data_IF_696796230449
#
_entry.id   IF_696796230449
#
_cell.length_a   1.000
_cell.length_b   1.000
_cell.length_c   1.000
_cell.angle_alpha   90.00
_cell.angle_beta   90.00
_cell.angle_gamma   90.00
#
_symmetry.space_group_name_H-M   'P 1'
#
loop_
_entity.id
_entity.type
_entity.pdbx_description
1 polymer ?
#
# COMPACT_ATOMS: atom_id res chain seq x y z
N UNK A 1 -8.44 -1.01 9.11
CA UNK A 1 -8.11 -0.64 9.80
C UNK A 1 -7.85 1.60 9.98
N UNK A 2 -7.36 1.64 9.07
CA UNK A 2 -7.26 3.17 8.73
C UNK A 2 -8.76 3.81 8.38
N UNK A 3 -9.34 3.94 7.75
CA UNK A 3 -11.12 4.01 6.75
C UNK A 3 -11.42 4.55 8.11
N UNK A 4 -11.81 3.70 9.66
CA UNK A 4 -12.80 4.56 10.32
C UNK A 4 -11.49 5.51 11.24
N UNK A 5 -10.10 6.14 11.05
CA UNK A 5 -9.31 6.90 11.51
C UNK A 5 -8.87 8.09 10.74
N UNK A 6 -9.16 7.71 9.48
CA UNK A 6 -8.88 8.30 8.42
C UNK A 6 -10.29 9.10 7.64
N UNK A 7 -9.86 10.08 7.10
CA UNK A 7 -11.28 11.02 6.12
C UNK A 7 -11.02 10.03 4.96
N UNK A 8 -10.55 9.81 4.47
CA UNK A 8 -10.49 9.14 2.85
C UNK A 8 -9.55 8.19 3.36
N UNK A 9 -9.44 6.66 2.14
CA UNK A 9 -8.18 6.12 1.81
C UNK A 9 -8.53 5.69 0.63
N UNK A 10 -7.27 5.37 -0.24
CA UNK A 10 -6.65 5.52 -1.41
C UNK A 10 -6.28 3.64 -1.11
N UNK A 11 -6.61 2.45 -1.62
CA UNK A 11 -6.62 0.96 -1.80
C UNK A 11 -5.69 0.82 -3.10
N UNK A 12 -4.77 0.34 -3.31
CA UNK A 12 -4.01 0.13 -4.67
C UNK A 12 -3.76 -1.33 -4.48
N UNK A 13 -3.89 -1.90 -5.25
CA UNK A 13 -3.53 -3.42 -5.55
C UNK A 13 -3.15 -3.59 -7.54
N UNK A 14 -2.27 -4.29 -7.68
CA UNK A 14 -2.42 -5.01 -8.85
C UNK A 14 -3.31 -5.70 -9.49
N UNK A 15 -4.01 -6.52 -8.98
CA UNK A 15 -4.93 -7.21 -9.22
C UNK A 15 -6.35 -6.64 -8.88
N UNK A 16 -6.79 -7.04 -10.13
CA UNK A 16 -8.61 -6.68 -9.82
C UNK A 16 -9.47 -7.46 -8.93
N UNK A 17 -9.40 -8.91 -8.98
CA UNK A 17 -9.70 -10.13 -7.90
C UNK A 17 -9.18 -8.99 -6.77
N UNK A 18 -8.05 -8.54 -5.86
CA UNK A 18 -8.07 -8.52 -4.61
C UNK A 18 -8.92 -7.45 -4.11
N UNK A 19 -9.02 -6.37 -5.54
CA UNK A 19 -9.86 -4.77 -5.16
C UNK A 19 -10.97 -4.88 -5.10
N UNK A 20 -11.73 -6.26 -5.80
CA UNK A 20 -12.72 -7.35 -5.70
C UNK A 20 -13.12 -7.59 -4.09
N UNK A 21 -12.24 -8.19 -3.91
CA UNK A 21 -12.51 -8.80 -2.47
C UNK A 21 -12.29 -7.38 -1.32
N UNK A 22 -11.88 -6.38 -1.63
CA UNK A 22 -11.56 -5.43 -0.61
C UNK A 22 -12.71 -4.61 -0.68
N UNK A 23 -13.70 -4.33 -1.69
CA UNK A 23 -15.08 -3.86 -2.09
C UNK A 23 -16.14 -4.38 -1.30
N UNK A 24 -16.02 -6.00 -1.78
CA UNK A 24 -16.94 -7.23 -0.74
C UNK A 24 -16.59 -6.41 0.57
N UNK A 25 -15.57 -7.10 1.31
CA UNK A 25 -15.32 -6.53 2.76
C UNK A 25 -15.57 -5.39 3.17
N UNK A 26 -15.54 -3.96 2.43
CA UNK A 26 -15.36 -2.47 2.66
C UNK A 26 -17.32 -2.66 2.51
N UNK A 27 -17.98 -3.17 1.47
CA UNK A 27 -19.59 -3.21 2.03
C UNK A 27 -20.21 -3.76 3.22
N UNK A 28 -19.41 -5.34 3.23
CA UNK A 28 -19.99 -5.78 4.43
C UNK A 28 -19.65 -4.99 6.18
N UNK A 29 -18.32 -4.08 5.99
CA UNK A 29 -18.42 -2.84 7.29
C UNK A 29 -19.14 -1.86 6.96
N UNK A 30 -20.10 -1.50 6.17
CA UNK A 30 -20.37 -0.44 5.13
C UNK A 30 -19.32 1.06 6.03
N UNK A 31 -18.19 0.73 5.07
CA UNK A 31 -16.90 1.71 4.81
C UNK A 31 -16.96 1.95 3.71
N UNK A 32 -17.39 3.75 4.01
CA UNK A 32 -17.43 4.46 2.17
C UNK A 32 -16.44 4.80 1.76
N UNK A 33 -15.35 5.26 2.83
CA UNK A 33 -14.46 6.39 2.86
C UNK A 33 -13.75 5.21 1.68
N UNK A 34 -13.23 4.50 0.97
CA UNK A 34 -11.93 4.05 0.22
C UNK A 34 -12.62 3.77 -1.29
N UNK A 35 -11.43 4.56 -1.99
CA UNK A 35 -11.31 4.52 -3.42
C UNK A 35 -10.53 2.90 -3.74
N UNK A 36 -10.81 2.07 -4.50
CA UNK A 36 -10.00 1.10 -4.80
C UNK A 36 -9.65 1.25 -6.11
N UNK A 37 -8.49 1.36 -6.40
CA UNK A 37 -7.39 1.81 -7.90
C UNK A 37 -6.48 0.68 -8.56
N UNK A 38 -6.46 0.13 -9.30
CA UNK A 38 -5.80 -0.71 -9.92
C UNK A 38 -4.41 -0.14 -10.40
N UNK A 39 -3.35 -0.57 -10.19
CA UNK A 39 -2.00 -0.10 -10.13
C UNK A 39 -0.99 -0.68 -9.81
N UNK A 40 0.30 -0.22 -10.44
CA UNK A 40 1.67 -1.18 -9.63
C UNK A 40 2.31 0.03 -8.80
N UNK A 41 2.83 -0.07 -7.33
CA UNK A 41 3.34 -0.05 -6.34
C UNK A 41 4.48 0.81 -7.54
N UNK A 42 5.32 0.51 -7.96
CA UNK A 42 6.57 0.69 -9.00
C UNK A 42 6.19 1.95 -9.84
N UNK A 43 4.78 2.22 -10.04
CA UNK A 43 3.83 3.35 -10.75
C UNK A 43 2.49 3.85 -10.37
N UNK A 44 2.77 4.60 -8.84
CA UNK A 44 1.66 4.57 -8.45
C UNK A 44 0.45 5.80 -8.87
N UNK A 45 -0.91 5.13 -9.05
CA UNK A 45 -2.29 6.01 -10.12
C UNK A 45 -2.60 7.10 -9.29
N UNK A 46 -1.69 8.21 -8.53
CA UNK A 46 -1.65 9.17 -7.77
C UNK A 46 -0.18 10.22 -8.15
N UNK A 47 -1.28 11.53 -7.30
CA UNK A 47 -0.33 12.62 -7.85
C UNK A 47 0.98 12.67 -6.13
N UNK A 48 1.29 14.01 -6.62
CA UNK A 48 2.93 14.19 -5.69
C UNK A 48 2.22 14.72 -4.45
N UNK A 49 2.55 14.85 -3.13
CA UNK A 49 2.34 15.28 -2.25
C UNK A 49 0.86 15.08 -1.78
N UNK A 50 -0.43 13.61 -2.31
CA UNK A 50 -1.14 13.69 -2.38
C UNK A 50 -1.65 13.06 -0.40
N UNK A 51 -0.63 12.09 -0.07
CA UNK A 51 -0.91 11.11 1.43
C UNK A 51 -0.75 11.62 2.45
N UNK A 52 -0.96 12.02 3.30
CA UNK A 52 -0.41 12.40 4.60
C UNK A 52 0.56 11.09 5.28
N UNK A 53 -0.48 9.49 5.11
CA UNK A 53 0.07 8.18 5.59
C UNK A 53 0.04 7.64 3.97
N UNK A 54 1.25 6.66 3.67
CA UNK A 54 1.10 5.39 3.28
C UNK A 54 1.76 4.37 3.81
N UNK A 55 0.65 3.42 3.52
CA UNK A 55 1.06 1.81 4.12
C UNK A 55 1.25 1.35 3.42
N UNK A 56 2.28 -0.02 2.95
CA UNK A 56 2.09 -1.04 2.78
C UNK A 56 2.28 -1.85 3.89
N UNK A 57 1.88 -3.24 3.47
CA UNK A 57 1.55 -4.49 4.79
C UNK A 57 1.40 -5.78 3.65
N UNK A 58 2.95 -6.62 4.15
CA UNK A 58 2.91 -7.96 3.78
C UNK A 58 2.47 -7.79 1.30
N UNK A 59 3.47 -6.84 1.14
CA UNK A 59 3.03 -6.88 0.05
C UNK A 59 4.91 -6.88 -1.35
N UNK A 60 5.83 -6.14 0.15
CA UNK A 60 7.01 -5.58 -0.83
C UNK A 60 8.31 -6.97 -1.02
N UNK A 61 7.72 -8.15 -0.41
CA UNK A 61 8.37 -9.17 -0.78
C UNK A 61 7.89 -9.20 -1.91
N UNK A 62 6.74 -9.08 -2.83
CA UNK A 62 6.76 -9.55 -4.18
C UNK A 62 6.65 -8.44 -4.80
N UNK A 63 7.50 -7.35 -4.71
CA UNK A 63 8.08 -5.95 -5.98
C UNK A 63 9.67 -6.54 -6.30
N UNK A 64 9.41 -6.16 -7.08
CA UNK A 64 10.59 -6.67 -8.58
C UNK A 64 11.61 -5.62 -8.48
N UNK A 65 11.02 -4.81 -8.09
CA UNK A 65 11.99 -2.96 -7.54
C UNK A 65 11.53 -2.29 -6.44
N UNK A 66 12.24 -2.93 -5.07
CA UNK A 66 11.45 -2.16 -4.07
C UNK A 66 12.10 -0.57 -3.97
N UNK A 67 12.81 -0.66 -4.49
CA UNK A 67 13.23 0.84 -4.65
C UNK A 67 12.67 1.78 -5.54
N UNK A 68 12.31 1.17 -6.47
CA UNK A 68 11.47 2.38 -7.35
C UNK A 68 9.73 2.39 -6.50
N UNK A 69 9.15 1.25 -5.85
CA UNK A 69 8.36 1.45 -5.10
C UNK A 69 8.70 2.40 -4.17
N UNK A 70 9.54 2.42 -3.31
CA UNK A 70 10.00 3.69 -1.96
C UNK A 70 9.85 4.73 -2.64
N UNK A 71 10.23 4.78 -4.12
CA UNK A 71 10.39 6.50 -4.55
C UNK A 71 8.75 7.01 -4.83
N UNK A 72 7.95 5.75 -5.71
CA UNK A 72 6.59 6.50 -5.30
C UNK A 72 6.24 6.54 -3.89
N UNK A 73 6.52 5.91 -3.13
CA UNK A 73 6.01 5.70 -1.99
C UNK A 73 6.01 7.51 -1.24
N UNK A 74 7.63 7.88 -1.54
CA UNK A 74 8.12 9.54 -0.68
C UNK A 74 7.40 10.67 -2.14
N UNK A 75 7.40 10.10 -3.41
CA UNK A 75 6.91 10.90 -4.44
C UNK A 75 5.00 11.40 -3.68
N UNK A 76 4.34 10.72 -4.01
CA UNK A 76 2.65 10.77 -3.07
C UNK A 76 2.37 11.09 -1.75
N UNK A 77 3.71 10.98 -1.06
CA UNK A 77 3.69 11.67 0.72
C UNK A 77 3.83 12.77 0.07
N UNK A 78 2.85 13.70 1.40
CA UNK A 78 3.36 15.25 1.10
C UNK A 78 4.85 15.67 2.30
N UNK A 79 5.00 16.38 2.30
CA UNK A 79 6.21 16.83 3.09
C UNK A 79 6.26 16.69 4.47
N UNK A 80 6.46 16.23 5.23
CA UNK A 80 6.48 15.45 6.59
C UNK A 80 5.54 14.31 6.58
N UNK A 81 4.87 13.69 5.83
CA UNK A 81 4.34 12.67 6.00
C UNK A 81 5.32 11.10 6.20
N UNK A 82 4.23 10.32 6.24
CA UNK A 82 4.74 8.98 7.10
C UNK A 82 4.49 7.76 6.50
N UNK A 83 5.14 7.44 5.96
CA UNK A 83 5.19 5.72 5.85
C UNK A 83 5.49 4.95 6.80
N UNK A 84 4.35 3.84 6.30
CA UNK A 84 4.17 2.80 7.79
C UNK A 84 5.05 1.43 6.36
N UNK A 85 5.98 0.43 6.58
CA UNK A 85 6.00 -0.75 5.84
C UNK A 85 6.25 -1.75 7.02
N UNK A 86 5.27 -2.57 6.51
CA UNK A 86 4.94 -3.76 7.17
C UNK A 86 5.38 -5.35 6.37
N UNK A 87 6.51 -5.64 6.66
CA UNK A 87 6.70 -6.78 5.92
C UNK A 87 7.54 -7.72 6.79
N UNK A 88 7.57 -9.40 5.89
CA UNK A 88 8.69 -10.21 6.01
C UNK A 88 9.91 -9.27 5.69
N UNK A 89 10.85 -9.88 6.46
CA UNK A 89 12.23 -9.71 6.14
C UNK A 89 13.03 -10.99 6.15
N UNK A 90 14.15 -11.26 4.83
CA UNK A 90 15.16 -12.40 5.08
C UNK A 90 16.11 -11.99 5.94
N UNK A 91 17.32 -12.89 6.55
CA UNK A 91 18.59 -12.56 6.73
C UNK A 91 19.42 -13.10 6.11
N UNK A 92 20.30 -12.15 5.85
CA UNK A 92 21.11 -12.11 5.00
C UNK A 92 22.47 -13.19 5.11
N UNK A 93 22.23 -14.23 6.19
CA UNK A 93 22.76 -15.50 6.70
C UNK A 93 22.24 -16.32 6.17
N UNK A 94 22.83 -17.34 5.15
CA UNK A 94 22.51 -18.60 4.30
C UNK A 94 22.05 -19.61 5.72
N UNK A 95 22.44 -19.58 6.93
CA UNK A 95 22.49 -20.83 7.96
C UNK A 95 20.89 -20.49 8.86
N UNK A 96 20.18 -19.60 8.31
CA UNK A 96 19.30 -19.00 8.73
C UNK A 96 17.96 -19.05 8.04
N UNK A 97 18.40 -19.68 6.78
CA UNK A 97 17.48 -19.85 5.65
C UNK A 97 17.12 -21.42 5.75
N UNK A 98 16.16 -21.40 6.36
CA UNK A 98 15.55 -23.58 6.49
C UNK A 98 15.36 -24.02 5.30
#
# INVERSE_FOLDING_TARGET
AFARQTAHVVAVDFTENMLGQGRQLAAERAITNVDFRLGDVEQLPAGDGEFDLVVSRYSAHHWPHPQQALREFVRVLKPGGTLILNDIVSYDDLVCDT
#
